data_IF_677838288050
#
_entry.id   IF_677838288050
#
_cell.length_a   1.000
_cell.length_b   1.000
_cell.length_c   1.000
_cell.angle_alpha   90.00
_cell.angle_beta   90.00
_cell.angle_gamma   90.00
#
_symmetry.space_group_name_H-M   'P 1'
#
loop_
_entity.id
_entity.type
_entity.pdbx_description
1 polymer ?
#
# COMPACT_ATOMS: atom_id res chain seq x y z
N UNK A 1 -4.03 13.08 -5.73
CA UNK A 1 -4.78 12.71 -4.61
C UNK A 1 -4.86 11.69 -2.84
N UNK A 2 -4.44 10.84 -3.57
CA UNK A 2 -4.65 9.32 -3.18
C UNK A 2 -3.63 9.15 -1.91
N UNK A 3 -2.63 9.90 -2.41
CA UNK A 3 -1.19 9.71 -1.89
C UNK A 3 -0.95 10.54 -0.66
N UNK A 4 -1.75 11.20 -0.96
CA UNK A 4 -1.85 12.89 0.11
C UNK A 4 -3.01 12.83 1.10
N UNK A 5 -4.11 11.69 0.76
CA UNK A 5 -5.05 10.93 1.49
C UNK A 5 -4.19 9.84 2.57
N UNK A 6 -3.41 9.12 1.97
CA UNK A 6 -3.03 7.90 2.83
C UNK A 6 -2.36 8.58 3.53
N UNK A 7 -1.03 10.15 3.84
CA UNK A 7 -0.38 10.15 4.64
C UNK A 7 -1.08 11.05 5.84
N UNK A 8 -2.34 11.11 5.65
CA UNK A 8 -3.35 12.05 6.43
C UNK A 8 -4.10 10.88 7.72
N UNK A 9 -4.66 9.49 7.01
CA UNK A 9 -5.08 8.86 7.30
C UNK A 9 -4.36 8.12 8.54
N UNK A 10 -3.04 7.45 8.07
CA UNK A 10 -2.33 6.42 8.23
C UNK A 10 -1.61 7.46 10.06
N UNK A 11 -1.23 6.59 10.75
CA UNK A 11 -0.45 7.19 12.24
C UNK A 11 1.07 7.10 11.48
N UNK A 12 1.29 8.41 11.51
CA UNK A 12 2.88 8.79 11.20
C UNK A 12 3.93 7.75 11.85
N UNK A 13 3.55 6.98 13.02
CA UNK A 13 4.80 5.69 13.73
C UNK A 13 4.67 5.10 12.92
N UNK A 14 3.45 4.29 12.11
CA UNK A 14 3.25 2.99 11.51
C UNK A 14 4.00 2.83 10.41
N UNK A 15 4.54 1.60 10.22
CA UNK A 15 5.52 1.19 8.80
C UNK A 15 4.16 1.31 7.90
N UNK A 16 4.79 1.76 6.88
CA UNK A 16 4.13 1.95 5.39
C UNK A 16 4.97 1.05 4.19
N UNK A 17 4.22 0.21 3.45
CA UNK A 17 5.10 -0.05 2.50
C UNK A 17 4.06 0.34 1.06
N UNK A 18 4.92 -0.07 -0.29
CA UNK A 18 4.35 -0.08 -1.24
C UNK A 18 4.80 -1.68 -2.24
N UNK A 19 3.78 -1.97 -2.55
CA UNK A 19 4.04 -3.22 -3.26
C UNK A 19 3.89 -2.82 -5.10
N UNK A 20 4.91 -2.69 -5.43
CA UNK A 20 5.70 -2.65 -7.14
C UNK A 20 6.99 -2.64 -7.11
N UNK A 21 6.91 -3.17 -9.05
CA UNK A 21 8.48 -3.27 -9.27
C UNK A 21 9.37 -1.95 -9.49
N UNK A 22 9.17 -0.88 -8.80
CA UNK A 22 9.93 0.44 -8.50
C UNK A 22 9.74 1.11 -7.40
N UNK A 23 10.85 1.86 -6.87
CA UNK A 23 10.72 2.97 -6.06
C UNK A 23 9.59 3.69 -6.37
N UNK A 24 8.47 3.99 -5.14
CA UNK A 24 7.55 5.14 -5.68
C UNK A 24 7.81 6.00 -4.78
N UNK A 25 8.96 7.01 -5.50
CA UNK A 25 9.53 8.27 -5.20
C UNK A 25 8.15 9.28 -4.92
N UNK A 26 7.27 9.25 -5.50
CA UNK A 26 6.00 10.25 -5.36
C UNK A 26 5.59 9.45 -4.46
N UNK A 27 5.34 8.43 -3.78
CA UNK A 27 4.64 8.07 -2.98
C UNK A 27 5.45 8.47 -0.95
N UNK A 28 6.56 8.48 -1.15
CA UNK A 28 7.89 8.75 -0.07
C UNK A 28 7.74 10.29 0.25
N UNK A 29 7.38 10.97 -1.13
CA UNK A 29 7.36 13.05 -1.15
C UNK A 29 6.32 12.72 -0.18
N UNK A 30 5.04 12.85 -0.72
CA UNK A 30 3.75 13.06 -0.33
C UNK A 30 3.78 11.76 1.25
N UNK A 31 4.01 11.08 1.05
CA UNK A 31 3.72 10.72 2.66
C UNK A 31 4.69 10.98 4.26
N UNK A 32 5.91 11.86 3.53
CA UNK A 32 6.32 12.55 4.42
C UNK A 32 7.10 11.52 5.52
N UNK A 33 7.46 10.53 5.18
CA UNK A 33 8.13 9.29 5.59
C UNK A 33 8.85 8.12 4.85
N UNK A 34 9.61 7.72 5.13
CA UNK A 34 10.02 6.32 4.13
C UNK A 34 9.24 5.25 3.92
N UNK A 35 9.15 4.69 2.84
CA UNK A 35 8.23 4.40 2.59
C UNK A 35 9.38 2.65 1.86
N UNK A 36 8.82 1.72 2.50
CA UNK A 36 9.52 0.08 2.07
C UNK A 36 9.09 -0.09 0.35
N UNK A 37 9.80 -0.42 -0.12
CA UNK A 37 9.20 -0.78 -1.67
C UNK A 37 9.26 -2.29 -1.26
N UNK A 38 8.26 -3.06 -1.67
CA UNK A 38 8.31 -4.74 -1.82
C UNK A 38 7.98 -4.91 -3.00
N UNK A 39 8.84 -6.05 -3.66
CA UNK A 39 8.32 -6.31 -5.03
C UNK A 39 8.49 -7.57 -5.22
N UNK A 40 8.63 -8.56 -4.35
CA UNK A 40 7.80 -10.15 -4.35
C UNK A 40 6.61 -9.94 -3.40
N UNK A 41 5.89 -10.85 -3.66
CA UNK A 41 4.45 -11.37 -2.99
C UNK A 41 5.05 -12.02 -1.11
N UNK A 42 5.80 -12.72 -1.04
CA UNK A 42 6.50 -12.98 -0.24
C UNK A 42 7.01 -12.04 1.05
N UNK A 43 7.83 -11.22 0.77
CA UNK A 43 7.91 -9.82 1.50
C UNK A 43 6.79 -9.08 1.80
N UNK A 44 5.64 -8.95 1.34
CA UNK A 44 4.21 -8.63 1.04
C UNK A 44 3.63 -9.42 2.66
N UNK A 45 3.77 -10.67 2.24
CA UNK A 45 2.97 -11.50 3.52
C UNK A 45 4.22 -11.20 5.23
N UNK A 46 5.62 -11.73 4.68
CA UNK A 46 6.03 -11.01 6.29
C UNK A 46 6.11 -10.00 6.04
N UNK A 47 6.00 -8.75 5.86
CA UNK A 47 5.59 -7.24 5.93
C UNK A 47 4.06 -7.35 6.76
N UNK A 48 3.05 -7.98 6.17
CA UNK A 48 1.90 -7.38 6.85
C UNK A 48 1.14 -8.47 8.25
N UNK A 49 1.96 -9.74 8.32
CA UNK A 49 1.80 -10.35 9.02
C UNK A 49 2.65 -10.69 10.80
N UNK A 50 2.90 -9.78 11.13
CA UNK A 50 3.24 -9.12 12.27
C UNK A 50 2.23 -8.31 13.46
N UNK A 51 2.18 -7.91 14.68
CA UNK A 51 1.23 -7.73 15.67
C UNK A 51 1.32 -6.45 15.73
N UNK A 52 2.50 -5.28 15.08
CA UNK A 52 2.32 -3.91 14.89
C UNK A 52 1.22 -3.86 13.93
N UNK A 53 0.61 -2.43 13.76
CA UNK A 53 -0.02 -1.83 12.58
C UNK A 53 0.83 -1.55 11.75
N UNK A 54 0.47 -2.07 10.52
CA UNK A 54 1.46 -1.91 8.86
C UNK A 54 -0.06 -1.64 7.92
N UNK A 55 0.99 -0.96 7.27
CA UNK A 55 -0.14 -0.51 5.88
C UNK A 55 0.81 -0.53 4.57
N UNK A 56 -0.10 -1.54 3.68
CA UNK A 56 0.29 -1.71 2.17
C UNK A 56 -0.45 -1.04 1.34
N UNK A 57 0.40 -0.33 0.61
CA UNK A 57 -0.20 0.27 -0.66
C UNK A 57 0.16 -0.47 -2.03
N UNK A 58 -1.21 -1.09 -2.56
CA UNK A 58 -0.88 -1.30 -3.72
C UNK A 58 -1.88 -1.16 -5.04
N UNK A 59 -1.90 -1.69 -6.22
CA UNK A 59 -2.78 -1.66 -7.00
C UNK A 59 -4.24 -2.33 -7.24
N UNK A 60 -4.98 -1.89 -7.63
CA UNK A 60 -6.43 -3.45 -7.94
C UNK A 60 -5.70 -4.49 -8.45
N UNK A 61 -5.17 -4.03 -9.79
CA UNK A 61 -4.54 -5.23 -10.50
C UNK A 61 -3.64 -6.05 -9.38
N UNK A 62 -2.73 -5.83 -8.80
CA UNK A 62 -2.19 -6.44 -8.07
C UNK A 62 -2.70 -7.57 -6.82
N UNK A 63 -3.80 -6.85 -5.50
CA UNK A 63 -5.16 -6.81 -5.05
C UNK A 63 -5.20 -8.06 -5.62
N UNK A 64 -5.99 -8.40 -7.08
CA UNK A 64 -6.53 -9.57 -7.52
C UNK A 64 -5.93 -10.40 -7.46
N UNK A 65 -4.00 -10.33 -7.22
CA UNK A 65 -3.24 -11.67 -7.37
C UNK A 65 -2.85 -12.15 -6.27
N UNK A 66 -3.46 -11.39 -4.97
CA UNK A 66 -3.33 -12.33 -4.04
C UNK A 66 -4.49 -13.06 -3.65
N UNK A 67 -4.77 -14.53 -3.06
CA UNK A 67 -5.67 -15.19 -2.44
C UNK A 67 -6.36 -14.33 -1.38
N UNK A 68 -7.20 -14.70 -0.92
CA UNK A 68 -8.17 -14.26 0.67
C UNK A 68 -7.15 -14.00 1.64
N UNK A 69 -6.34 -12.45 1.76
CA UNK A 69 -5.87 -12.44 2.71
C UNK A 69 -6.16 -11.46 3.44
N UNK A 70 -6.31 -11.74 5.36
CA UNK A 70 -6.99 -11.03 6.29
C UNK A 70 -6.68 -9.29 6.12
N UNK A 71 -5.99 -8.82 5.70
CA UNK A 71 -6.11 -7.51 5.94
C UNK A 71 -7.41 -6.97 5.18
N UNK A 72 -7.38 -5.51 5.92
CA UNK A 72 -8.66 -4.51 5.58
C UNK A 72 -8.42 -3.44 4.53
N UNK A 73 -9.18 -3.81 3.49
CA UNK A 73 -9.19 -2.54 2.90
C UNK A 73 -9.73 -1.23 3.75
N UNK A 74 -8.35 0.09 3.82
CA UNK A 74 -8.91 1.12 4.70
C UNK A 74 -9.46 2.06 3.76
N UNK A 75 -8.50 2.35 2.54
CA UNK A 75 -8.95 3.55 1.16
C UNK A 75 -9.03 2.71 -0.01
N UNK A 76 -9.86 2.83 -0.81
CA UNK A 76 -9.62 2.67 -2.32
C UNK A 76 -9.72 3.83 -3.33
N UNK A 77 -8.91 4.59 -4.02
CA UNK A 77 -8.90 5.00 -5.46
C UNK A 77 -9.51 4.26 -6.51
N UNK A 78 -10.49 5.33 -7.52
CA UNK A 78 -10.91 4.46 -8.64
C UNK A 78 -10.41 4.83 -9.76
N UNK A 79 -9.19 5.79 -9.57
CA UNK A 79 -8.13 6.76 -10.25
C UNK A 79 -7.05 6.02 -10.37
N UNK A 80 -6.29 5.32 -11.06
CA UNK A 80 -4.55 5.38 -11.70
C UNK A 80 -4.39 6.07 -12.78
N UNK A 81 -3.30 6.78 -12.65
CA UNK A 81 -2.89 7.11 -13.58
C UNK A 81 -3.07 6.33 -15.09
N UNK A 82 -2.78 5.65 -15.22
CA UNK A 82 -3.14 4.24 -15.97
C UNK A 82 -4.13 3.62 -15.87
N UNK A 83 -5.59 3.80 -16.63
CA UNK A 83 -6.69 3.23 -16.92
C UNK A 83 -7.24 2.19 -16.67
N UNK A 84 -6.11 1.19 -17.32
CA UNK A 84 -5.95 -0.08 -17.21
C UNK A 84 -5.67 -0.90 -15.52
N UNK A 85 -5.15 -0.37 -14.13
CA UNK A 85 -4.86 -0.83 -12.94
C UNK A 85 -5.81 -1.06 -11.73
N UNK A 86 -6.97 -0.32 -12.57
CA UNK A 86 -7.92 0.20 -11.11
C UNK A 86 -7.81 0.73 -9.96
N UNK A 87 -6.98 2.17 -10.15
CA UNK A 87 -6.51 2.50 -9.10
C UNK A 87 -6.07 1.95 -8.07
N UNK A 88 -5.58 2.47 -6.70
CA UNK A 88 -4.53 2.16 -5.83
C UNK A 88 -5.70 1.80 -4.73
N UNK A 89 -5.22 0.84 -3.82
CA UNK A 89 -5.43 0.42 -2.48
C UNK A 89 -4.59 0.58 -1.40
N UNK A 90 -5.40 1.00 -0.01
CA UNK A 90 -4.35 0.94 1.01
C UNK A 90 -4.83 -0.38 2.49
N UNK A 91 -4.58 -1.34 1.99
CA UNK A 91 -4.27 -2.42 3.49
C UNK A 91 -3.85 -1.68 5.02
N UNK A 92 -4.50 -2.59 5.80
CA UNK A 92 -3.78 -2.63 6.80
C UNK A 92 -4.15 -4.19 7.54
N UNK A 93 -3.34 -4.41 8.61
CA UNK A 93 -3.40 -5.72 8.76
C UNK A 93 -3.90 -5.71 10.16
N UNK A 94 -4.46 -4.55 10.55
CA UNK A 94 -5.49 -4.89 11.62
C UNK A 94 -7.06 -4.23 11.37
#
# INVERSE_FOLDING_TARGET
>A
HFYTHVSKLINPLSSLAYFGSYDNYTFSFYAHRPVITLSKKEDVHTFMSVQEERYLVLTERNFKKFPEIPWKVKLKSEYSEHRSWGGYLLLCNQ
#
